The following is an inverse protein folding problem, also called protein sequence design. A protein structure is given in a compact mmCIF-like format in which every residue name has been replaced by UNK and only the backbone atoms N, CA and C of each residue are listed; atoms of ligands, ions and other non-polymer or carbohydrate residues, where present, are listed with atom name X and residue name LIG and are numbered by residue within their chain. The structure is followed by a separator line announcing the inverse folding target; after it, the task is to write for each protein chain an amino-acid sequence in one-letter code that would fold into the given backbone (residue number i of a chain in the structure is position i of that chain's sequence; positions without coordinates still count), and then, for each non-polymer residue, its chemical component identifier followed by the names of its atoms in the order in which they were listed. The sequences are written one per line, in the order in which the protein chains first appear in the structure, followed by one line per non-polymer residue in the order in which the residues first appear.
data_IF_476303266223
#
_entry.id   IF_476303266223
#
_cell.length_a   1.000
_cell.length_b   1.000
_cell.length_c   1.000
_cell.angle_alpha   90.00
_cell.angle_beta   90.00
_cell.angle_gamma   90.00
#
_symmetry.space_group_name_H-M   'P 1'
#
loop_
_entity.id
_entity.type
_entity.pdbx_description
1 polymer ?
#
# COMPACT_ATOMS: atom_id res chain seq x y z
N UNK A 1 -4.12 -12.38 -17.33
CA UNK A 1 -4.04 -12.72 -15.97
C UNK A 1 -5.13 -12.98 -15.26
N UNK A 2 -5.50 -13.90 -14.03
CA UNK A 2 -6.45 -13.87 -13.35
C UNK A 2 -6.10 -14.34 -11.86
N UNK A 3 -6.23 -13.54 -10.82
CA UNK A 3 -6.38 -13.72 -9.50
C UNK A 3 -6.61 -13.29 -8.43
N UNK A 4 -6.44 -14.05 -7.34
CA UNK A 4 -7.43 -13.49 -5.80
C UNK A 4 -6.16 -12.63 -5.02
N UNK A 5 -6.38 -11.14 -4.80
CA UNK A 5 -5.89 -10.41 -3.62
C UNK A 5 -6.72 -10.30 -2.54
N UNK A 6 -5.42 -10.67 -1.16
CA UNK A 6 -6.85 -10.45 0.04
C UNK A 6 -5.85 -8.90 0.81
N UNK A 7 -6.73 -8.10 1.37
CA UNK A 7 -6.26 -7.24 1.86
C UNK A 7 -6.65 -8.20 3.78
N UNK A 8 -5.49 -7.36 4.31
CA UNK A 8 -5.75 -7.91 5.93
C UNK A 8 -5.92 -6.56 7.12
N UNK A 9 -6.94 -6.23 6.90
CA UNK A 9 -7.12 -5.24 7.63
C UNK A 9 -6.74 -5.59 9.24
N UNK A 10 -5.48 -5.17 10.12
CA UNK A 10 -5.24 -5.14 11.39
C UNK A 10 -4.93 -4.49 12.24
N UNK A 11 -4.99 -4.73 13.66
CA UNK A 11 -4.51 -3.88 14.51
C UNK A 11 -2.99 -4.22 14.99
N UNK A 12 -2.26 -3.46 14.27
CA UNK A 12 -0.73 -3.84 15.05
C UNK A 12 0.16 -4.12 16.32
N UNK A 13 0.43 -4.33 16.88
CA UNK A 13 1.03 -3.79 18.58
C UNK A 13 2.16 -3.06 18.25
N UNK A 14 2.18 -2.40 18.79
CA UNK A 14 3.08 -0.77 18.47
C UNK A 14 4.53 -1.92 19.25
N UNK A 15 5.16 -1.58 18.72
CA UNK A 15 6.61 -1.96 19.16
C UNK A 15 7.17 -3.37 18.85
N UNK A 16 6.15 -4.26 19.10
CA UNK A 16 5.87 -5.74 19.24
C UNK A 16 6.16 -6.09 17.92
N UNK A 17 7.57 -6.38 16.89
CA UNK A 17 7.33 -6.73 16.27
C UNK A 17 7.13 -8.17 16.14
N UNK A 18 7.95 -8.99 17.24
CA UNK A 18 7.53 -10.60 16.84
C UNK A 18 5.73 -10.79 16.92
N UNK A 19 5.33 -10.08 17.54
CA UNK A 19 3.96 -11.12 17.69
C UNK A 19 3.43 -10.02 16.38
N UNK A 20 4.05 -8.97 15.87
CA UNK A 20 3.48 -8.61 14.32
C UNK A 20 3.17 -9.72 13.15
N UNK A 21 4.33 -9.72 12.69
CA UNK A 21 5.22 -11.17 12.75
C UNK A 21 4.22 -12.54 12.19
N UNK A 22 4.15 -12.88 13.88
CA UNK A 22 3.08 -13.63 13.84
C UNK A 22 1.81 -13.74 13.91
N UNK A 23 1.07 -12.56 13.88
CA UNK A 23 -0.07 -12.11 13.14
C UNK A 23 -0.16 -11.66 11.65
N UNK A 24 0.62 -10.94 10.95
CA UNK A 24 0.97 -11.63 9.87
C UNK A 24 0.74 -12.98 8.93
N UNK A 25 2.13 -13.86 9.67
CA UNK A 25 1.82 -15.21 9.11
C UNK A 25 0.18 -16.47 9.22
N UNK A 26 -0.48 -15.65 10.34
CA UNK A 26 -1.66 -16.19 10.30
C UNK A 26 -2.38 -15.76 9.29
N UNK A 27 -2.85 -14.36 8.99
CA UNK A 27 -3.39 -13.59 8.65
C UNK A 27 -3.15 -14.14 6.67
N UNK A 28 -1.59 -14.54 6.87
CA UNK A 28 -1.16 -14.72 5.49
C UNK A 28 -2.05 -16.51 4.99
N UNK A 29 -1.98 -17.12 6.32
CA UNK A 29 -2.28 -18.39 5.98
C UNK A 29 -3.68 -18.53 5.30
N UNK A 30 -4.42 -17.90 6.02
CA UNK A 30 -5.67 -17.75 6.39
C UNK A 30 -6.42 -17.08 4.29
N UNK A 31 -5.26 -15.69 4.41
CA UNK A 31 -5.72 -15.59 2.70
C UNK A 31 -5.67 -16.91 1.49
N UNK A 32 -4.20 -17.56 1.89
CA UNK A 32 -3.85 -18.36 1.00
C UNK A 32 -5.18 -19.53 0.98
N UNK A 33 -5.45 -19.57 2.21
CA UNK A 33 -6.40 -21.02 2.54
C UNK A 33 -8.16 -20.70 1.87
N UNK A 34 -7.67 -19.45 1.62
CA UNK A 34 -9.09 -18.31 0.94
C UNK A 34 -8.99 -18.16 -0.98
N UNK A 35 -8.01 -19.05 -1.35
CA UNK A 35 -7.63 -18.98 -2.17
C UNK A 35 -6.40 -17.71 -3.09
N UNK A 36 -6.37 -16.73 -1.92
CA UNK A 36 -5.79 -15.72 -2.73
C UNK A 36 -3.66 -16.00 -2.65
N UNK A 37 -3.76 -15.49 -3.62
CA UNK A 37 -2.25 -15.81 -4.40
C UNK A 37 -1.14 -14.73 -3.72
N UNK A 38 -2.11 -13.19 -3.18
CA UNK A 38 -1.41 -12.17 -2.89
C UNK A 38 -2.30 -11.98 -1.41
N UNK A 39 -1.30 -11.19 -0.36
CA UNK A 39 -2.21 -10.71 0.61
C UNK A 39 -0.92 -9.47 0.73
N UNK A 40 -2.21 -8.58 1.07
CA UNK A 40 -1.41 -6.85 1.52
C UNK A 40 -1.41 -6.23 2.53
N UNK A 41 -0.96 -6.26 3.75
CA UNK A 41 -0.97 -5.21 4.99
C UNK A 41 -0.39 -3.46 5.27
N UNK A 42 -1.38 -3.22 6.03
CA UNK A 42 -1.05 -2.20 5.91
C UNK A 42 0.28 -1.44 6.35
N UNK A 43 0.04 -0.02 6.38
CA UNK A 43 1.41 0.91 6.55
C UNK A 43 1.83 0.59 7.81
N UNK A 44 3.19 0.72 7.96
CA UNK A 44 3.77 -0.50 9.50
C UNK A 44 3.32 -1.01 9.71
N UNK A 45 3.08 -1.77 9.28
CA UNK A 45 2.35 -3.38 9.97
C UNK A 45 3.27 -4.07 11.27
N UNK A 46 4.16 -4.23 10.64
CA UNK A 46 5.25 -4.70 10.99
C UNK A 46 5.97 -4.42 12.34
N UNK A 47 5.38 -2.95 12.33
CA UNK A 47 6.00 -1.91 13.80
C UNK A 47 5.21 -1.40 15.09
N UNK A 48 3.98 -1.04 14.01
CA UNK A 48 3.05 0.04 14.66
C UNK A 48 3.29 1.55 13.85
N UNK A 49 2.46 2.08 14.14
CA UNK A 49 2.44 3.29 13.44
C UNK A 49 3.30 4.39 14.02
N UNK A 50 3.14 4.86 15.34
CA UNK A 50 3.65 5.68 16.53
C UNK A 50 5.57 5.52 16.64
N UNK A 51 6.44 4.99 15.80
CA UNK A 51 7.37 3.85 16.26
C UNK A 51 8.48 5.41 17.05
N UNK A 52 8.26 6.27 16.70
CA UNK A 52 9.24 7.52 16.92
C UNK A 52 11.02 6.99 17.27
N UNK A 53 11.05 7.21 18.57
CA UNK A 53 12.73 6.91 18.36
C UNK A 53 13.16 5.30 18.55
N UNK A 54 11.96 4.49 18.68
CA UNK A 54 12.03 2.89 18.53
C UNK A 54 12.20 2.50 16.80
N UNK A 55 11.99 3.09 16.37
CA UNK A 55 11.89 3.03 14.66
C UNK A 55 13.79 2.24 14.16
N UNK A 56 14.86 2.51 14.82
CA UNK A 56 16.08 2.08 15.18
C UNK A 56 16.11 0.31 15.12
N UNK A 57 15.58 0.21 16.57
CA UNK A 57 15.81 -1.06 17.54
C UNK A 57 14.91 -1.75 16.34
N UNK A 58 13.61 -1.81 15.27
CA UNK A 58 12.40 -2.06 14.67
C UNK A 58 12.51 -2.13 13.36
N UNK A 59 14.01 -1.87 12.73
CA UNK A 59 14.64 -1.30 11.06
C UNK A 59 14.61 -2.79 10.49
N UNK A 60 14.35 -2.99 9.96
CA UNK A 60 14.59 -4.52 9.17
C UNK A 60 15.56 -3.95 7.91
N UNK A 61 16.27 -4.85 7.64
CA UNK A 61 17.46 -4.54 6.27
C UNK A 61 17.10 -5.92 5.55
N UNK A 62 16.86 -5.35 4.19
CA UNK A 62 16.59 -6.27 3.07
C UNK A 62 17.61 -7.10 2.45
N UNK A 63 18.99 -6.44 2.74
CA UNK A 63 20.26 -6.83 2.10
C UNK A 63 20.61 -8.07 3.03
N UNK A 64 20.42 -7.86 3.96
CA UNK A 64 20.91 -8.66 5.06
C UNK A 64 19.92 -9.85 5.43
N UNK A 65 20.39 -11.11 7.02
CA UNK A 65 19.77 -11.71 6.98
C UNK A 65 18.30 -11.10 7.36
N UNK A 66 17.12 -12.46 7.25
CA UNK A 66 15.84 -12.13 7.19
C UNK A 66 15.23 -11.80 9.03
N UNK A 67 15.92 -12.40 9.96
CA UNK A 67 15.87 -12.46 10.86
C UNK A 67 14.66 -12.30 11.66
N UNK A 68 13.84 -11.22 12.29
CA UNK A 68 12.71 -11.46 12.94
C UNK A 68 11.28 -11.75 11.88
N UNK A 69 11.57 -11.64 10.55
CA UNK A 69 10.75 -11.34 9.07
C UNK A 69 11.03 -13.27 8.34
N UNK A 70 11.83 -13.62 8.89
CA UNK A 70 12.02 -15.16 8.33
C UNK A 70 10.93 -15.82 7.98
N UNK A 71 9.46 -15.88 9.22
CA UNK A 71 8.62 -17.17 8.89
C UNK A 71 7.63 -16.36 7.99
N UNK A 72 7.43 -14.62 7.11
CA UNK A 72 6.88 -14.50 6.11
C UNK A 72 7.69 -14.38 4.78
N UNK A 73 9.29 -14.44 4.96
CA UNK A 73 9.91 -14.83 3.97
C UNK A 73 9.81 -16.33 3.38
N UNK A 74 9.90 -17.52 4.25
CA UNK A 74 9.01 -18.96 4.27
C UNK A 74 7.82 -19.10 3.53
N UNK A 75 6.56 -18.08 4.16
CA UNK A 75 5.38 -18.38 3.70
C UNK A 75 5.98 -17.52 1.87
N UNK A 76 6.44 -16.37 1.96
CA UNK A 76 6.34 -16.25 0.60
C UNK A 76 6.89 -17.67 -0.11
N UNK A 77 6.98 -18.33 -0.01
CA UNK A 77 7.00 -19.59 -1.52
C UNK A 77 5.52 -20.33 -1.40
N UNK A 78 4.43 -19.62 -0.69
CA UNK A 78 3.26 -20.08 -0.68
C UNK A 78 2.14 -19.03 -1.10
N UNK A 79 2.53 -18.10 -0.93
CA UNK A 79 1.44 -15.91 -1.21
C UNK A 79 2.28 -15.29 -0.66
N UNK A 80 2.46 -14.43 -2.06
CA UNK A 80 2.92 -13.08 -2.40
C UNK A 80 2.64 -11.93 -0.93
N UNK A 81 3.36 -12.23 -0.56
CA UNK A 81 3.10 -10.87 0.74
C UNK A 81 3.64 -9.16 0.69
N UNK A 82 2.43 -8.39 1.04
CA UNK A 82 2.93 -6.96 1.00
C UNK A 82 2.73 -6.67 1.89
N UNK A 83 3.76 -6.33 2.76
CA UNK A 83 3.45 -5.72 4.05
C UNK A 83 4.41 -4.33 4.82
N UNK A 84 3.95 -3.15 5.43
CA UNK A 84 4.90 -2.20 5.62
C UNK A 84 5.76 -2.59 7.40
N UNK A 85 6.61 -2.04 7.45
CA UNK A 85 7.64 -1.32 8.19
C UNK A 85 8.53 -1.00 7.90
N UNK A 86 9.79 -0.46 8.98
CA UNK A 86 10.71 0.02 9.06
C UNK A 86 11.83 -0.80 8.11
N UNK A 87 12.17 0.11 7.00
CA UNK A 87 13.82 -0.42 6.83
C UNK A 87 14.86 0.45 7.37
N UNK A 88 16.20 0.03 7.42
CA UNK A 88 17.39 0.60 7.60
C UNK A 88 17.80 0.21 5.72
N UNK A 89 18.43 1.49 5.33
CA UNK A 89 18.74 1.56 3.75
C UNK A 89 20.30 1.48 3.90
N UNK A 90 20.79 1.12 2.83
CA UNK A 90 22.62 0.63 2.37
C UNK A 90 23.24 2.10 3.40
N UNK A 91 22.77 3.36 3.76
CA UNK A 91 23.70 4.33 4.40
C UNK A 91 22.86 4.43 6.01
N UNK A 92 22.50 3.59 6.09
CA UNK A 92 22.10 3.90 7.78
C UNK A 92 21.01 4.85 7.56
N UNK A 93 20.29 5.12 6.63
CA UNK A 93 18.96 5.52 6.38
C UNK A 93 17.99 5.03 6.85
N UNK A 94 17.00 5.85 7.92
CA UNK A 94 15.68 5.02 8.07
C UNK A 94 14.36 5.10 7.50
N UNK A 95 13.79 4.48 6.49
CA UNK A 95 12.48 4.35 5.69
C UNK A 95 11.36 4.17 5.96
N UNK A 96 10.08 4.35 6.01
CA UNK A 96 9.11 3.95 6.10
C UNK A 96 8.76 3.17 4.54
N UNK A 97 8.82 1.57 4.74
CA UNK A 97 8.44 1.17 3.64
C UNK A 97 7.52 -0.07 3.47
N UNK A 98 7.39 -0.64 1.99
CA UNK A 98 6.43 -1.42 2.08
C UNK A 98 7.57 -2.56 1.06
N UNK A 99 7.53 -4.35 1.66
CA UNK A 99 8.37 -5.12 1.34
C UNK A 99 7.26 -6.07 0.66
N UNK A 100 7.95 -7.02 -0.20
CA UNK A 100 7.27 -7.80 -1.27
C UNK A 100 8.39 -8.90 -0.63
N UNK A 101 7.55 -10.27 -0.06
CA UNK A 101 8.20 -11.05 0.40
C UNK A 101 7.15 -12.26 -0.72
N UNK A 102 8.22 -13.09 -1.08
CA UNK A 102 7.78 -14.22 -2.74
C UNK A 102 9.01 -14.50 -2.91
N UNK A 103 8.51 -15.94 -3.05
CA UNK A 103 9.52 -17.04 -3.98
C UNK A 103 10.07 -17.35 -3.15
N UNK A 104 10.31 -17.06 -1.16
CA UNK A 104 11.31 -17.52 -0.22
C UNK A 104 12.20 -16.53 -0.34
N UNK A 105 11.85 -14.83 -0.79
CA UNK A 105 12.80 -14.31 -0.64
C UNK A 105 12.16 -12.46 -0.12
N UNK A 106 13.14 -11.96 -0.46
CA UNK A 106 12.95 -10.35 -0.30
C UNK A 106 12.63 -10.30 -2.01
N UNK A 107 11.81 -9.89 -2.30
CA UNK A 107 11.51 -9.49 -3.76
C UNK A 107 11.98 -8.02 -4.38
N UNK A 108 10.98 -7.16 -3.72
CA UNK A 108 11.33 -5.71 -4.05
C UNK A 108 10.79 -5.04 -2.35
N UNK A 109 11.13 -3.57 -2.42
CA UNK A 109 11.28 -2.41 -1.63
C UNK A 109 10.85 -1.58 -2.01
N UNK A 110 9.34 -0.71 -2.02
CA UNK A 110 9.01 0.44 -1.49
C UNK A 110 9.60 1.49 -0.84
N UNK A 111 10.15 2.49 -1.30
CA UNK A 111 10.34 3.41 0.16
C UNK A 111 9.14 4.61 0.06
N UNK A 112 8.80 4.59 1.12
CA UNK A 112 7.41 6.17 1.23
C UNK A 112 8.25 7.82 0.50
N UNK A 113 7.63 7.87 -0.59
CA UNK A 113 8.15 9.04 -0.90
C UNK A 113 7.93 10.74 -0.52
N UNK A 114 6.57 10.59 0.16
CA UNK A 114 6.09 11.85 0.71
C UNK A 114 5.78 11.41 2.15
N UNK A 115 6.81 11.40 2.87
CA UNK A 115 7.06 11.24 4.33
C UNK A 115 6.17 12.98 4.99
N UNK A 116 4.75 12.71 5.52
CA UNK A 116 3.95 13.72 6.30
C UNK A 116 4.66 14.83 7.47
N UNK A 117 4.57 15.70 7.32
CA UNK A 117 4.72 16.61 8.44
C UNK A 117 3.65 17.62 9.22
N UNK A 118 2.29 17.29 8.94
CA UNK A 118 1.59 18.14 9.20
C UNK A 118 0.12 17.60 9.85
N UNK A 119 -0.50 18.48 10.60
CA UNK A 119 -1.59 17.94 11.50
C UNK A 119 -0.88 16.93 12.55
N UNK A 120 -1.00 15.69 12.91
CA UNK A 120 -0.25 14.90 13.62
C UNK A 120 0.69 14.44 13.33
N UNK A 121 1.00 14.50 11.68
CA UNK A 121 2.21 13.78 11.75
C UNK A 121 3.48 14.03 11.50
N UNK A 122 4.56 13.28 12.05
CA UNK A 122 5.66 13.99 12.24
C UNK A 122 7.13 13.16 11.23
N UNK A 123 6.81 12.35 10.18
CA UNK A 123 7.28 11.08 9.64
C UNK A 123 8.76 11.57 9.31
N UNK A 124 8.57 12.70 8.82
CA UNK A 124 10.20 13.58 8.18
C UNK A 124 11.28 13.52 9.35
N UNK A 125 10.93 13.58 10.40
CA UNK A 125 11.85 13.46 11.72
C UNK A 125 11.69 11.96 12.05
N UNK A 126 11.57 11.20 11.46
CA UNK A 126 12.22 9.47 11.68
C UNK A 126 12.42 9.41 10.67
N UNK A 127 12.13 9.49 9.74
CA UNK A 127 11.88 8.76 8.15
C UNK A 127 12.73 9.51 6.74
N UNK A 128 13.72 8.80 6.38
CA UNK A 128 14.24 9.27 4.97
C UNK A 128 12.86 9.36 4.00
N UNK A 129 12.77 10.05 3.07
CA UNK A 129 12.26 10.53 1.62
C UNK A 129 12.37 9.39 1.13
N UNK A 130 11.57 7.92 0.01
CA UNK A 130 11.90 7.68 -1.10
C UNK A 130 12.40 8.30 -2.61
N UNK A 131 12.97 7.63 -3.34
CA UNK A 131 13.54 8.95 -3.98
C UNK A 131 12.85 7.82 -5.85
N UNK A 132 12.31 6.79 -5.47
CA UNK A 132 11.78 5.87 -7.04
C UNK A 132 10.67 5.31 -6.58
N UNK A 133 9.56 5.66 -7.91
CA UNK A 133 8.42 5.23 -8.05
C UNK A 133 8.32 3.91 -9.66
N UNK A 134 8.41 2.87 -9.20
CA UNK A 134 8.29 2.21 -10.11
C UNK A 134 7.51 1.01 -9.93
N UNK A 135 6.55 0.65 -10.96
CA UNK A 135 5.86 -0.92 -10.61
C UNK A 135 7.15 -1.72 -10.46
N UNK A 136 6.58 -3.16 -10.84
CA UNK A 136 7.30 -4.08 -10.10
C UNK A 136 6.74 -5.59 -10.60
N UNK A 137 7.36 -6.42 -11.44
CA UNK A 137 7.24 -7.56 -11.44
C UNK A 137 7.04 -8.68 -10.61
N UNK A 138 5.52 -9.60 -10.33
CA UNK A 138 5.97 -10.51 -9.22
C UNK A 138 4.74 -11.54 -10.24
N UNK A 139 5.02 -12.51 -9.35
CA UNK A 139 4.41 -13.86 -9.61
C UNK A 139 2.67 -13.91 -9.84
N UNK A 140 2.18 -12.83 -9.57
CA UNK A 140 0.28 -12.59 -9.83
C UNK A 140 0.66 -11.66 -11.16
N UNK A 141 1.71 -11.16 -11.53
CA UNK A 141 1.54 -9.95 -12.61
C UNK A 141 2.56 -8.43 -12.05
N UNK A 142 2.50 -7.32 -12.93
CA UNK A 142 3.26 -6.31 -12.64
C UNK A 142 2.01 -5.34 -11.54
N UNK A 143 2.70 -5.11 -10.47
CA UNK A 143 1.91 -4.08 -9.98
C UNK A 143 2.73 -2.78 -9.54
N UNK A 144 2.34 -1.63 -8.95
CA UNK A 144 2.52 -0.85 -8.30
C UNK A 144 2.35 -0.52 -6.75
N UNK A 145 2.81 -0.15 -5.71
CA UNK A 145 2.65 0.04 -4.07
C UNK A 145 3.25 1.87 -3.93
N UNK A 146 2.20 2.06 -2.98
CA UNK A 146 2.16 3.28 -2.50
C UNK A 146 2.04 3.49 -1.28
N UNK A 147 2.67 3.74 -0.52
CA UNK A 147 2.25 4.00 1.36
C UNK A 147 1.72 5.27 1.19
N UNK A 148 0.35 5.45 1.72
CA UNK A 148 -0.52 6.44 2.82
C UNK A 148 -0.66 7.65 2.22
N UNK A 149 0.03 8.68 2.18
CA UNK A 149 0.33 10.29 1.84
C UNK A 149 0.57 10.14 0.12
N UNK A 150 1.38 9.27 -0.16
CA UNK A 150 2.02 8.87 -1.51
C UNK A 150 0.69 9.13 -2.57
N UNK A 151 -0.24 8.78 -2.38
CA UNK A 151 -1.88 8.56 -2.90
C UNK A 151 -2.49 9.60 -3.38
N UNK A 152 -1.92 10.64 -2.06
CA UNK A 152 -2.84 12.12 -2.28
C UNK A 152 -1.97 12.68 -3.16
N UNK A 153 -0.99 12.14 -3.87
CA UNK A 153 0.11 12.43 -4.89
C UNK A 153 0.19 12.31 -6.10
N UNK A 154 -0.68 12.82 -6.75
CA UNK A 154 -1.40 12.53 -8.33
C UNK A 154 -0.19 12.08 -9.41
N UNK A 155 0.65 12.26 -9.49
CA UNK A 155 1.60 11.95 -9.86
C UNK A 155 2.48 10.76 -9.80
N UNK A 156 2.22 10.01 -8.83
CA UNK A 156 2.92 8.73 -8.31
C UNK A 156 1.25 7.84 -8.44
N UNK A 157 0.48 7.57 -8.66
CA UNK A 157 -0.26 6.59 -9.30
C UNK A 157 -0.55 6.86 -11.12
N UNK A 158 -0.19 7.96 -11.52
CA UNK A 158 -0.49 8.20 -12.88
C UNK A 158 1.33 7.28 -13.28
N UNK A 159 2.40 7.77 -12.45
CA UNK A 159 3.58 7.31 -13.03
C UNK A 159 3.81 5.70 -12.72
N UNK A 160 3.11 5.06 -11.75
CA UNK A 160 3.03 3.38 -12.03
C UNK A 160 2.07 2.99 -13.17
N UNK A 161 0.98 3.83 -13.39
CA UNK A 161 0.12 2.96 -14.20
C UNK A 161 0.62 3.05 -15.95
N UNK A 162 1.50 4.37 -16.00
CA UNK A 162 2.14 4.20 -17.13
C UNK A 162 3.41 3.17 -16.73
N UNK A 163 4.21 3.15 -16.01
CA UNK A 163 4.66 2.31 -16.07
C UNK A 163 4.34 0.65 -16.17
N UNK A 164 3.16 0.26 -16.16
CA UNK A 164 2.22 -0.56 -16.69
C UNK A 164 1.56 -1.55 -15.33
N UNK A 165 1.59 -0.96 -13.99
CA UNK A 165 1.00 -1.70 -13.26
C UNK A 165 -0.18 -1.79 -13.86
N UNK A 166 -1.09 -3.07 -12.97
CA UNK A 166 -2.00 -3.61 -13.50
C UNK A 166 -3.09 -3.40 -12.68
N UNK A 167 -2.56 -3.06 -11.29
CA UNK A 167 -2.86 -3.02 -9.80
C UNK A 167 -2.02 -1.68 -9.03
N UNK A 168 -2.37 -0.79 -8.62
CA UNK A 168 -1.97 -0.08 -7.54
C UNK A 168 -2.12 -0.43 -6.11
N UNK A 169 -1.49 -1.02 -4.99
CA UNK A 169 -1.63 -1.79 -3.91
C UNK A 169 -0.63 -0.56 -3.07
N UNK A 170 -1.84 0.07 -2.34
CA UNK A 170 -1.72 1.24 -1.23
C UNK A 170 -1.75 0.82 -0.07
N UNK A 171 -0.52 0.75 0.78
CA UNK A 171 -0.14 0.29 2.38
C UNK A 171 -1.03 1.52 3.24
N UNK A 172 -1.62 1.58 4.55
CA UNK A 172 -2.05 2.87 4.50
C UNK A 172 -2.42 2.60 6.39
N UNK A 173 -2.17 3.51 6.65
CA UNK A 173 -2.67 4.07 8.44
C UNK A 173 -3.19 5.37 8.91
N UNK A 174 -4.33 5.10 7.76
CA UNK A 174 -5.24 6.65 8.13
C UNK A 174 -5.94 6.79 9.06
N UNK A 175 -6.19 8.07 9.90
CA UNK A 175 -6.75 8.19 11.30
C UNK A 175 -7.54 8.81 10.81
N UNK A 176 -8.73 8.82 11.73
CA UNK A 176 -9.77 9.87 12.24
C UNK A 176 -9.95 10.38 13.52
N UNK A 177 -10.72 11.12 13.24
CA UNK A 177 -11.00 12.39 14.23
C UNK A 177 -12.75 12.42 14.40
N UNK A 178 -13.19 11.07 14.81
CA UNK A 178 -14.21 10.86 15.46
C UNK A 178 -14.99 12.54 16.58
N UNK A 179 -15.40 13.69 15.37
CA UNK A 179 -15.72 14.92 16.21
C UNK A 179 -17.64 14.95 15.98
N UNK A 180 -18.55 13.63 15.32
CA UNK A 180 -19.35 13.97 15.38
C UNK A 180 -20.07 12.46 15.45
N UNK A 181 -21.58 12.81 15.19
CA UNK A 181 -22.71 11.57 15.09
C UNK A 181 -22.36 10.68 13.44
N UNK A 182 -21.87 11.03 12.83
CA UNK A 182 -21.77 10.24 11.81
C UNK A 182 -21.17 8.90 12.17
N UNK A 183 -21.42 7.84 11.55
CA UNK A 183 -21.13 6.56 11.75
C UNK A 183 -19.44 6.43 11.00
N UNK A 184 -19.82 6.68 9.42
CA UNK A 184 -18.36 6.77 8.57
C UNK A 184 -17.83 8.14 8.77
N UNK A 185 -16.33 8.07 9.11
CA UNK A 185 -15.80 9.33 8.83
C UNK A 185 -15.76 10.00 7.58
N UNK A 186 -15.30 11.22 7.71
CA UNK A 186 -15.19 11.73 6.17
C UNK A 186 -14.50 11.53 5.13
N UNK A 187 -13.61 11.44 5.75
CA UNK A 187 -11.90 11.19 5.65
C UNK A 187 -12.11 9.72 4.26
N UNK A 188 -12.73 8.53 5.20
CA UNK A 188 -13.16 7.34 4.40
C UNK A 188 -14.06 7.88 3.07
N UNK A 189 -14.77 8.90 3.23
CA UNK A 189 -15.86 9.19 2.08
C UNK A 189 -14.78 9.57 0.94
N UNK A 190 -13.69 10.58 1.66
CA UNK A 190 -12.96 11.37 0.35
C UNK A 190 -12.17 10.28 -0.13
N UNK A 191 -11.66 9.40 0.55
CA UNK A 191 -10.36 8.13 -0.06
C UNK A 191 -11.53 7.27 -0.81
N UNK A 192 -12.19 6.97 -0.76
CA UNK A 192 -13.17 6.12 -1.51
C UNK A 192 -13.70 7.07 -3.11
N UNK A 193 -13.64 8.17 -2.84
CA UNK A 193 -14.08 8.97 -4.03
C UNK A 193 -12.80 8.84 -5.23
N UNK A 194 -11.68 9.63 -4.17
CA UNK A 194 -10.75 9.25 -4.45
C UNK A 194 -9.72 7.99 -5.55
N UNK A 195 -10.16 6.67 -4.68
CA UNK A 195 -9.77 5.36 -5.11
C UNK A 195 -10.39 5.11 -6.32
N UNK A 196 -12.09 5.37 -6.98
CA UNK A 196 -13.01 5.10 -7.64
C UNK A 196 -12.19 6.31 -9.13
N UNK A 197 -11.64 7.79 -8.50
CA UNK A 197 -11.30 8.27 -9.50
C UNK A 197 -10.07 7.86 -10.27
N UNK A 198 -9.13 7.35 -9.45
CA UNK A 198 -7.84 7.12 -10.46
C UNK A 198 -8.28 5.51 -10.67
N UNK A 199 -8.67 4.49 -10.05
CA UNK A 199 -9.41 3.71 -11.11
C UNK A 199 -10.04 3.68 -12.17
N UNK A 200 -10.40 4.86 -12.18
CA UNK A 200 -11.28 5.10 -13.73
C UNK A 200 -10.21 6.05 -14.67
N UNK A 201 -9.46 6.69 -13.87
CA UNK A 201 -9.07 7.45 -15.14
C UNK A 201 -7.31 6.91 -15.27
N UNK A 202 -6.71 5.88 -14.66
CA UNK A 202 -5.74 5.36 -14.89
C UNK A 202 -6.46 4.01 -15.68
N UNK A 203 -7.49 3.64 -15.52
CA UNK A 203 -7.79 1.79 -15.58
C UNK A 203 -6.78 1.35 -14.79
N UNK A 204 -6.39 0.90 -13.71
CA UNK A 204 -6.09 0.49 -12.83
C UNK A 204 -7.16 -0.27 -12.09
N UNK A 205 -6.57 -1.36 -11.30
CA UNK A 205 -7.55 -1.80 -9.60
C UNK A 205 -6.41 -1.08 -8.92
N UNK A 206 -7.25 -0.58 -7.54
CA UNK A 206 -6.50 -0.15 -6.73
C UNK A 206 -7.25 -0.92 -5.30
N UNK A 207 -6.05 -1.19 -4.59
CA UNK A 207 -6.03 -2.12 -3.33
C UNK A 207 -5.92 -1.18 -2.38
N UNK A 208 -6.59 -0.58 -1.33
CA UNK A 208 -6.55 -0.08 -0.58
C UNK A 208 -6.43 -0.27 0.63
N UNK A 209 -5.03 -0.97 1.39
CA UNK A 209 -4.93 -1.79 2.66
C UNK A 209 -4.84 -0.70 3.79
N UNK A 210 -5.91 -0.23 4.74
CA UNK A 210 -5.58 0.34 6.14
C UNK A 210 -5.63 -0.48 7.00
N UNK A 211 -5.10 0.46 8.55
CA UNK A 211 -5.31 -0.71 9.41
C UNK A 211 -6.09 -0.07 10.67
N UNK A 212 -6.90 -1.02 11.90
CA UNK A 212 -7.46 -0.06 12.47
C UNK A 212 -7.14 0.00 14.19
N UNK A 213 -7.77 -0.13 14.73
CA UNK A 213 -7.48 0.25 16.13
C UNK A 213 -6.24 1.63 16.87
N UNK A 214 -6.65 1.31 17.97
CA UNK A 214 -6.06 2.51 18.57
C UNK A 214 -4.84 2.54 19.42
N UNK A 215 -3.68 3.44 18.80
CA UNK A 215 -2.32 3.36 18.64
C UNK A 215 -1.97 5.35 19.18
N UNK A 216 -1.61 5.74 20.29
CA UNK A 216 -0.96 6.59 20.80
C UNK A 216 -2.04 7.57 21.11
N UNK A 217 -3.09 7.39 21.25
CA UNK A 217 -4.51 8.22 21.65
C UNK A 217 -5.33 8.47 20.05
N UNK A 218 -4.57 7.57 19.02
CA UNK A 218 -4.64 7.61 17.96
C UNK A 218 -6.10 6.63 17.20
N UNK A 219 -7.04 6.99 16.38
CA UNK A 219 -7.63 6.06 16.25
C UNK A 219 -7.89 5.78 14.64
N UNK A 220 -7.42 4.42 13.90
CA UNK A 220 -7.11 4.37 12.65
C UNK A 220 -8.77 3.69 12.53
N UNK A 221 -9.13 3.76 11.17
CA UNK A 221 -10.98 3.25 11.02
C UNK A 221 -10.78 2.21 9.93
N UNK A 222 -9.75 1.70 9.77
CA UNK A 222 -9.84 0.60 8.84
C UNK A 222 -10.71 0.96 6.98
N UNK A 223 -11.67 0.38 6.78
CA UNK A 223 -12.50 0.62 5.15
C UNK A 223 -11.61 -0.39 4.45
N UNK A 224 -10.82 -0.99 4.56
CA UNK A 224 -10.13 -1.30 3.70
C UNK A 224 -11.12 -1.90 2.25
N UNK A 225 -10.57 -1.59 1.04
CA UNK A 225 -11.37 -2.11 -0.04
C UNK A 225 -10.35 -2.20 -1.32
N UNK A 226 -11.09 -2.61 -2.34
CA UNK A 226 -10.87 -3.28 -3.72
C UNK A 226 -11.50 -2.70 -4.41
N UNK A 227 -10.77 -1.52 -5.59
CA UNK A 227 -11.74 -0.74 -6.66
C UNK A 227 -11.22 -1.76 -7.79
N UNK A 228 -12.36 -1.42 -8.77
CA UNK A 228 -12.17 -2.51 -10.07
C UNK A 228 -11.70 -0.66 -11.13
N UNK A 229 -11.03 -1.22 -12.32
CA UNK A 229 -10.74 -0.22 -13.17
C UNK A 229 -11.75 0.65 -13.55
N UNK A 230 -12.91 -0.02 -13.60
CA UNK A 230 -14.39 0.76 -14.12
C UNK A 230 -14.78 1.86 -12.94
N UNK A 231 -14.07 1.27 -11.65
CA UNK A 231 -14.97 2.66 -10.27
C UNK A 231 -15.44 1.92 -9.68
N UNK A 232 -15.94 0.45 -9.84
CA UNK A 232 -16.66 -0.53 -8.81
C UNK A 232 -15.87 -0.88 -7.67
N UNK A 233 -16.59 -0.77 -6.66
CA UNK A 233 -15.96 -1.54 -5.34
C UNK A 233 -16.41 -3.00 -5.38
N UNK A 234 -15.54 -4.05 -5.21
CA UNK A 234 -15.14 -5.28 -5.24
C UNK A 234 -15.41 -5.60 -4.24
N UNK A 235 -14.46 -5.35 -3.46
CA UNK A 235 -14.84 -5.83 -1.71
C UNK A 235 -14.79 -4.55 -0.67
N UNK A 236 -15.10 -4.55 0.13
CA UNK A 236 -15.23 -3.70 1.42
C UNK A 236 -14.63 -4.15 2.73
N UNK A 237 -13.91 -3.99 3.01
CA UNK A 237 -14.01 -4.77 4.96
C UNK A 237 -14.90 -3.50 5.55
N UNK A 238 -15.17 -3.68 6.83
CA UNK A 238 -15.68 -3.21 7.84
C UNK A 238 -14.83 -2.08 8.39
N UNK A 239 -16.00 -0.95 8.51
CA UNK A 239 -15.09 0.02 9.99
C UNK A 239 -15.00 -0.16 11.55
N UNK A 240 -13.38 -0.06 11.32
CA UNK A 240 -13.11 0.14 13.20
C UNK A 240 -13.51 -1.17 13.87
N UNK A 241 -13.22 -2.68 12.83
CA UNK A 241 -12.96 -4.13 13.06
C UNK A 241 -11.87 -4.55 12.23
N UNK A 242 -11.15 -5.28 12.94
CA UNK A 242 -10.19 -6.03 11.92
C UNK A 242 -10.99 -6.93 10.94
N UNK A 243 -10.62 -7.02 9.53
CA UNK A 243 -10.82 -7.75 8.69
C UNK A 243 -10.07 -8.70 7.82
N UNK A 244 -10.34 -9.27 6.66
CA UNK A 244 -9.57 -10.17 5.35
C UNK A 244 -10.45 -10.59 4.54
N UNK A 245 -10.42 -9.46 3.79
CA UNK A 245 -11.26 -9.29 2.70
C UNK A 245 -11.03 -10.16 1.30
N UNK A 246 -11.56 -10.53 0.56
CA UNK A 246 -10.88 -11.14 -0.46
C UNK A 246 -11.24 -10.45 -1.57
N UNK A 247 -10.63 -10.06 -2.97
CA UNK A 247 -11.49 -9.78 -4.35
C UNK A 247 -10.03 -10.16 -5.17
N UNK A 248 -10.90 -10.18 -6.37
CA UNK A 248 -10.46 -10.77 -7.59
C UNK A 248 -9.77 -9.60 -8.60
N UNK A 249 -8.29 -9.97 -9.56
CA UNK A 249 -8.20 -9.03 -10.11
C UNK A 249 -8.23 -9.85 -11.60
N UNK A 250 -8.61 -9.48 -13.01
CA UNK A 250 -8.66 -9.65 -13.70
C UNK A 250 -8.54 -9.18 -14.67
N UNK A 251 -7.45 -9.39 -16.00
CA UNK A 251 -6.93 -8.10 -17.18
C UNK A 251 -8.14 -8.09 -17.92
N UNK A 252 -9.10 -9.07 -17.96
CA UNK A 252 -10.45 -9.02 -18.71
C UNK A 252 -11.27 -7.43 -18.56
N UNK A 253 -11.06 -7.08 -17.23
CA UNK A 253 -11.95 -5.97 -16.98
C UNK A 253 -10.69 -4.65 -17.11
N UNK A 254 -9.53 -5.44 -16.75
CA UNK A 254 -8.31 -3.88 -17.46
C UNK A 254 -8.17 -3.71 -19.14
N UNK A 255 -8.92 -4.90 -19.81
CA UNK A 255 -8.92 -4.53 -21.17
C UNK A 255 -10.46 -4.15 -21.44
N UNK A 256 -10.93 -4.39 -21.17
CA UNK A 256 -12.30 -3.83 -20.96
C UNK A 256 -12.51 -2.04 -20.77
N UNK A 257 -11.77 -1.87 -19.83
CA UNK A 257 -11.96 -0.80 -19.18
C UNK A 257 -11.38 0.67 -20.24
N UNK A 258 -9.75 0.00 -20.86
CA UNK A 258 -8.89 1.12 -21.50
C UNK A 258 -9.85 0.72 -22.72
N UNK A 259 -10.60 -0.33 -23.42
CA UNK A 259 -10.97 -0.17 -24.66
C UNK A 259 -12.53 0.31 -24.55
N UNK A 260 -13.24 0.70 -23.62
CA UNK A 260 -14.52 1.78 -23.50
C UNK A 260 -14.36 2.89 -23.17
N UNK A 261 -13.23 3.23 -22.29
CA UNK A 261 -12.38 4.54 -22.47
C UNK A 261 -11.04 4.73 -22.35
N UNK A 262 -10.78 5.49 -23.50
CA UNK A 262 -9.43 5.24 -24.44
C UNK A 262 -8.18 6.53 -23.57
N UNK A 263 -9.28 7.11 -22.82
CA UNK A 263 -8.21 8.59 -22.61
C UNK A 263 -7.15 8.16 -22.14
N UNK A 264 -6.88 7.04 -21.25
CA UNK A 264 -5.53 6.65 -20.63
C UNK A 264 -4.17 5.91 -21.70
N UNK A 265 -5.23 5.62 -22.42
CA UNK A 265 -4.18 4.86 -23.94
C UNK A 265 -3.29 6.06 -24.90
N UNK A 266 -4.57 7.00 -24.90
CA UNK A 266 -4.43 8.07 -25.56
C UNK A 266 -3.67 9.35 -25.05
N UNK A 267 -3.08 8.86 -23.99
CA UNK A 267 -2.11 10.06 -22.97
C UNK A 267 -0.61 10.20 -23.79
N UNK A 268 -0.16 11.21 -23.88
CA UNK A 268 1.07 11.72 -24.46
C UNK A 268 1.98 11.53 -23.15
N UNK A 269 2.85 11.16 -22.37
CA UNK A 269 4.43 11.55 -21.53
C UNK A 269 5.20 12.35 -22.01
N UNK A 270 5.71 12.38 -23.21
CA UNK A 270 6.78 13.47 -24.22
C UNK A 270 6.07 14.73 -23.91
N UNK A 271 4.52 14.95 -23.97
CA UNK A 271 3.68 15.90 -24.32
C UNK A 271 4.00 16.82 -22.15
N UNK A 272 4.17 15.49 -21.71
CA UNK A 272 3.58 15.82 -19.90
C UNK A 272 5.35 15.77 -19.91
N UNK A 273 6.41 15.58 -20.08
CA UNK A 273 7.59 15.82 -19.82
C UNK A 273 8.06 16.94 -20.30
N UNK A 274 8.11 17.41 -21.48
CA UNK A 274 7.97 19.02 -21.84
C UNK A 274 7.32 19.81 -21.71
N UNK A 275 6.54 20.07 -20.86
CA UNK A 275 5.52 21.12 -20.22
C UNK A 275 6.39 20.57 -18.20
N UNK A 276 6.72 19.53 -18.19
CA UNK A 276 7.42 20.23 -16.99
C UNK A 276 8.87 20.53 -16.50
N UNK A 277 9.52 20.47 -18.00
CA UNK A 277 10.63 20.60 -18.14
C UNK A 277 10.74 22.21 -18.65
N UNK A 278 9.61 22.75 -19.14
CA UNK A 278 9.40 23.93 -19.44
C UNK A 278 8.92 24.82 -18.13
N UNK A 279 8.13 24.70 -17.24
CA UNK A 279 7.89 25.12 -15.63
C UNK A 279 9.05 25.42 -15.46
N UNK A 280 9.48 23.64 -14.92
CA UNK A 280 11.16 23.70 -14.41
C UNK A 280 12.16 25.25 -14.66
N UNK A 281 12.05 25.60 -15.72
CA UNK A 281 12.71 26.73 -15.95
C UNK A 281 12.28 28.16 -15.63
N UNK A 282 10.83 28.24 -14.97
CA UNK A 282 10.45 29.96 -14.88
C UNK A 282 10.51 29.57 -13.64
N UNK A 283 10.98 29.07 -12.59
CA UNK A 283 11.57 28.75 -11.13
C UNK A 283 12.35 29.05 -11.10
#
# INVERSE_FOLDING_TARGET
MKFRIALAQMDPVLGDLRANVAKHAELARRAAAAGARMVVFPELSLSGYSVKDMNWDLALNPAGDPGPVAPLVELGKTISIVAGGVEEGASFGLYNSAFLFEGGAWRSVHRKTYPPTYGMFEENRYFSSGKSVRAFDSAVGRLGVLICEDLWHMPLPYLLALDGAAAILTLVASPTRMTGKDPIPPIATVNAENHRAYARLLSVYVAFCNRVGFEDGVNFWGGSEIVSPDGSCVSAAKLFEEDLIVGEIDDNELRRARRLSRHFLDDDPDLLARELARLRKRG
#
